data_IF_468775487127
#
_entry.id   IF_468775487127
#
_cell.length_a   1.000
_cell.length_b   1.000
_cell.length_c   1.000
_cell.angle_alpha   90.00
_cell.angle_beta   90.00
_cell.angle_gamma   90.00
#
_symmetry.space_group_name_H-M   'P 1'
#
loop_
_entity.id
_entity.type
_entity.pdbx_description
1 polymer ?
#
# COMPACT_ATOMS: atom_id res chain seq x y z
N UNK A 1 11.23 36.59 -13.33
CA UNK A 1 12.11 35.78 -14.38
C UNK A 1 11.05 36.00 -16.22
N UNK A 2 11.99 36.13 -16.90
CA UNK A 2 11.47 36.15 -18.39
C UNK A 2 11.93 34.86 -19.17
N UNK A 3 10.99 34.33 -19.18
CA UNK A 3 11.00 32.94 -20.16
C UNK A 3 11.49 33.16 -21.47
N UNK A 4 12.89 32.53 -22.06
CA UNK A 4 12.82 31.94 -23.39
C UNK A 4 11.98 32.09 -24.32
N UNK A 5 12.13 33.02 -25.40
CA UNK A 5 10.93 33.18 -26.54
C UNK A 5 11.05 31.67 -26.69
N UNK A 6 9.73 31.00 -27.33
CA UNK A 6 9.43 29.45 -28.10
C UNK A 6 10.36 28.27 -27.08
N UNK A 7 10.16 28.54 -25.59
CA UNK A 7 10.48 27.46 -25.19
C UNK A 7 9.02 26.97 -24.27
N UNK A 8 8.35 26.30 -24.25
CA UNK A 8 7.59 25.30 -23.70
C UNK A 8 8.41 24.59 -22.57
N UNK A 9 7.55 24.71 -21.29
CA UNK A 9 8.09 24.14 -19.94
C UNK A 9 6.68 23.33 -19.66
N UNK A 10 6.69 22.15 -18.85
CA UNK A 10 5.93 21.16 -18.52
C UNK A 10 6.54 20.69 -17.24
N UNK A 11 4.87 20.73 -16.15
CA UNK A 11 5.57 20.55 -15.20
C UNK A 11 4.23 19.36 -14.54
N UNK A 12 4.94 18.96 -13.57
CA UNK A 12 3.18 17.96 -12.83
C UNK A 12 2.63 18.97 -11.59
N UNK A 13 1.59 18.19 -11.64
CA UNK A 13 0.50 19.38 -10.68
C UNK A 13 0.82 19.18 -9.56
N UNK A 14 1.65 18.32 -9.25
CA UNK A 14 1.82 17.85 -8.28
C UNK A 14 1.16 16.42 -7.43
N UNK A 15 1.52 15.97 -6.15
CA UNK A 15 0.65 14.77 -5.94
C UNK A 15 -0.09 14.83 -4.72
N UNK A 16 -0.58 16.05 -3.97
CA UNK A 16 -0.81 16.38 -3.06
C UNK A 16 -2.66 16.14 -2.98
N UNK A 17 -2.99 15.55 -4.05
CA UNK A 17 -4.86 15.53 -3.83
C UNK A 17 -4.66 14.71 -3.02
N UNK A 18 -6.01 14.10 -2.88
CA UNK A 18 -7.16 14.70 -3.91
C UNK A 18 -8.07 15.82 -3.78
N UNK A 19 -7.68 16.32 -2.05
CA UNK A 19 -8.67 17.82 -1.76
C UNK A 19 -8.25 19.14 -3.00
N UNK A 20 -9.42 19.53 -3.32
CA UNK A 20 -9.40 21.07 -3.87
C UNK A 20 -8.06 21.66 -3.82
N UNK A 21 -7.38 22.58 -4.47
CA UNK A 21 -6.42 23.91 -4.85
C UNK A 21 -5.17 22.85 -3.74
N UNK A 22 -5.10 21.88 -4.55
CA UNK A 22 -3.74 21.12 -4.15
C UNK A 22 -2.58 20.97 -5.50
N UNK A 23 -3.10 21.85 -6.33
CA UNK A 23 -1.86 22.04 -7.69
C UNK A 23 -0.85 22.68 -7.51
N UNK A 24 0.25 22.81 -7.23
CA UNK A 24 1.42 23.27 -7.10
C UNK A 24 2.12 24.62 -8.32
N UNK A 25 1.90 23.79 -9.70
CA UNK A 25 2.56 24.48 -10.89
C UNK A 25 1.54 25.37 -11.26
N UNK A 26 1.24 26.48 -10.92
CA UNK A 26 -0.13 27.17 -11.18
C UNK A 26 0.45 28.77 -11.99
N UNK A 27 1.83 28.46 -12.93
CA UNK A 27 1.68 29.80 -12.97
C UNK A 27 1.41 29.67 -14.48
N UNK A 28 1.07 30.98 -15.34
CA UNK A 28 0.12 30.48 -16.61
C UNK A 28 0.39 30.77 -17.62
N UNK A 29 2.10 30.12 -17.79
CA UNK A 29 3.05 30.05 -18.82
C UNK A 29 3.64 28.68 -18.56
N UNK A 30 3.31 28.22 -17.49
CA UNK A 30 3.31 26.47 -17.50
C UNK A 30 2.46 25.12 -18.38
N UNK A 31 2.69 24.46 -18.67
CA UNK A 31 2.10 23.30 -19.42
C UNK A 31 2.23 22.30 -18.16
N UNK A 32 1.15 22.15 -17.46
CA UNK A 32 0.65 21.53 -15.96
C UNK A 32 0.15 20.46 -15.69
N UNK A 33 0.88 18.99 -15.68
CA UNK A 33 0.22 17.55 -16.39
C UNK A 33 0.03 17.03 -14.92
N UNK A 34 -1.72 16.36 -14.91
CA UNK A 34 -2.30 15.70 -13.93
C UNK A 34 -2.05 14.54 -14.74
N UNK A 35 -1.62 12.77 -13.56
CA UNK A 35 -1.72 12.09 -13.92
C UNK A 35 -3.37 10.96 -13.51
N UNK A 36 -2.92 10.24 -14.86
CA UNK A 36 -4.49 9.13 -14.65
C UNK A 36 -3.94 7.94 -15.03
N UNK A 37 -4.48 6.73 -14.88
CA UNK A 37 -4.38 5.24 -15.56
C UNK A 37 -4.09 5.31 -16.69
N UNK A 38 -3.78 3.70 -17.30
CA UNK A 38 -3.84 3.28 -18.16
C UNK A 38 -4.50 1.82 -18.35
N UNK A 39 -4.73 0.95 -19.44
CA UNK A 39 -5.70 -0.21 -19.16
C UNK A 39 -4.17 -1.04 -18.86
N UNK A 40 -3.07 -1.12 -18.74
CA UNK A 40 -1.93 -2.22 -17.89
C UNK A 40 -2.01 -2.00 -16.59
N UNK A 41 -2.35 -3.13 -15.98
CA UNK A 41 -2.30 -3.57 -14.37
C UNK A 41 -0.82 -4.42 -14.55
N UNK A 42 -0.31 -4.56 -13.14
CA UNK A 42 0.48 -4.97 -12.00
C UNK A 42 -0.49 -6.34 -11.66
N UNK A 43 -0.80 -6.98 -11.33
CA UNK A 43 -1.89 -7.77 -10.86
C UNK A 43 -0.76 -8.59 -9.83
N UNK A 44 -1.34 -8.78 -9.17
CA UNK A 44 -0.97 -9.90 -7.56
C UNK A 44 -2.36 -10.03 -6.97
N UNK A 45 -2.17 -11.39 -7.03
CA UNK A 45 -3.68 -11.96 -6.34
C UNK A 45 -2.91 -12.83 -5.46
N UNK A 46 -4.00 -12.29 -4.08
CA UNK A 46 -4.28 -13.35 -3.01
C UNK A 46 -5.38 -14.58 -2.91
N UNK A 47 -5.18 -15.48 -2.29
CA UNK A 47 -5.74 -16.85 -2.56
C UNK A 47 -6.11 -17.20 -0.92
N UNK A 48 -7.20 -16.93 -0.25
CA UNK A 48 -7.90 -16.92 0.79
C UNK A 48 -8.26 -18.49 1.12
N UNK A 49 -8.00 -18.64 2.48
CA UNK A 49 -8.37 -20.03 2.83
C UNK A 49 -10.44 -20.94 2.50
N UNK A 50 -10.61 -19.54 2.42
CA UNK A 50 -11.99 -19.97 1.56
C UNK A 50 -11.75 -20.09 0.43
N UNK A 51 -11.29 -20.18 -0.44
CA UNK A 51 -11.10 -19.90 -1.76
C UNK A 51 -11.50 -18.09 -2.64
N UNK A 52 -11.82 -17.82 -1.55
CA UNK A 52 -11.93 -16.09 -2.21
C UNK A 52 -10.49 -15.60 -2.52
N UNK A 53 -10.76 -15.02 -3.58
CA UNK A 53 -9.59 -14.34 -4.19
C UNK A 53 -9.78 -12.94 -4.33
N UNK A 54 -8.31 -12.37 -3.88
CA UNK A 54 -8.42 -10.50 -3.64
C UNK A 54 -7.33 -10.11 -4.84
N UNK A 55 -7.62 -9.53 -5.44
CA UNK A 55 -6.94 -8.93 -6.60
C UNK A 55 -6.14 -7.34 -5.80
N UNK A 56 -5.10 -7.56 -5.92
CA UNK A 56 -4.22 -6.13 -5.65
C UNK A 56 -3.01 -6.17 -6.80
N UNK A 57 -2.23 -4.94 -6.30
CA UNK A 57 -1.18 -4.81 -7.64
C UNK A 57 0.48 -5.30 -6.20
N UNK A 58 1.29 -5.46 -7.00
CA UNK A 58 2.67 -5.25 -7.22
C UNK A 58 3.55 -5.43 -8.03
N UNK A 59 4.71 -4.70 -7.91
CA UNK A 59 5.90 -5.05 -8.68
C UNK A 59 7.26 -5.97 -8.23
N UNK A 60 6.77 -6.47 -6.96
CA UNK A 60 7.29 -7.45 -6.75
C UNK A 60 7.34 -9.28 -7.26
N UNK A 61 8.61 -8.87 -8.00
CA UNK A 61 8.59 -10.32 -8.90
C UNK A 61 9.03 -11.77 -8.27
N UNK A 62 9.87 -11.70 -7.11
CA UNK A 62 9.73 -13.37 -6.63
C UNK A 62 9.02 -13.53 -5.74
N UNK A 63 7.39 -14.29 -6.65
CA UNK A 63 6.47 -14.94 -5.58
C UNK A 63 6.68 -15.90 -4.87
N UNK A 64 6.28 -16.37 -3.02
CA UNK A 64 6.22 -17.16 -2.72
C UNK A 64 5.51 -18.17 -3.40
N UNK A 65 6.13 -19.60 -3.04
CA UNK A 65 5.91 -20.92 -3.83
C UNK A 65 4.65 -21.04 -2.93
N UNK A 66 3.38 -21.74 -3.60
CA UNK A 66 2.39 -21.92 -3.26
C UNK A 66 2.62 -22.95 -1.94
N UNK A 67 2.39 -22.43 -0.60
CA UNK A 67 2.48 -23.03 0.64
C UNK A 67 1.55 -21.56 1.30
N UNK A 68 0.52 -22.27 2.48
CA UNK A 68 -0.41 -21.69 3.35
C UNK A 68 0.51 -21.46 4.18
N UNK A 69 0.03 -19.46 4.72
CA UNK A 69 0.48 -18.63 5.57
C UNK A 69 -0.46 -18.55 6.62
N UNK A 70 -0.57 -18.42 7.83
CA UNK A 70 -1.24 -17.81 8.81
C UNK A 70 -1.49 -16.03 8.12
N UNK A 71 -2.21 -15.78 8.43
CA UNK A 71 -2.78 -14.28 8.70
C UNK A 71 -3.02 -13.49 9.72
N UNK A 72 -2.51 -12.16 9.62
CA UNK A 72 -2.66 -11.60 11.10
C UNK A 72 -2.65 -10.15 10.70
N UNK A 73 -3.39 -9.48 11.62
CA UNK A 73 -3.53 -8.36 11.48
C UNK A 73 -2.09 -7.53 11.93
N UNK A 74 -1.58 -6.35 11.74
CA UNK A 74 -0.79 -5.56 12.13
C UNK A 74 -0.94 -4.94 13.66
N UNK A 75 -2.68 -4.84 14.18
CA UNK A 75 -3.04 -4.45 15.59
C UNK A 75 -2.56 -5.66 16.44
N UNK A 76 -2.78 -6.39 16.17
CA UNK A 76 -3.11 -8.09 16.98
C UNK A 76 -1.42 -8.23 17.40
N UNK A 77 -0.97 -7.78 16.14
CA UNK A 77 0.73 -8.66 16.11
C UNK A 77 1.39 -6.92 17.10
N UNK A 78 0.94 -6.63 17.73
CA UNK A 78 1.49 -5.42 18.02
C UNK A 78 2.50 -5.92 19.25
N UNK A 79 3.64 -4.76 19.36
CA UNK A 79 3.92 -5.10 20.71
C UNK A 79 3.15 -3.97 21.90
N UNK A 80 3.66 -4.46 23.27
CA UNK A 80 3.13 -3.54 23.96
C UNK A 80 3.04 -2.26 24.27
N UNK A 81 4.56 -1.65 23.77
CA UNK A 81 5.03 -0.42 23.70
C UNK A 81 4.72 0.34 22.62
N UNK A 82 3.97 0.01 21.59
CA UNK A 82 3.79 0.50 20.39
C UNK A 82 1.64 0.96 20.63
N UNK A 83 1.97 2.29 19.72
CA UNK A 83 0.50 3.00 19.87
C UNK A 83 -0.51 1.52 19.11
N UNK A 84 -1.68 1.73 18.85
CA UNK A 84 -2.60 0.78 17.57
C UNK A 84 -2.31 1.66 16.69
N UNK A 85 -2.45 2.57 16.17
CA UNK A 85 -2.20 3.61 15.14
C UNK A 85 -0.78 3.26 14.54
N UNK A 86 0.33 3.66 15.33
CA UNK A 86 1.50 3.24 14.36
C UNK A 86 1.44 1.86 14.14
N UNK A 87 1.31 0.97 14.54
CA UNK A 87 1.28 -0.60 14.40
C UNK A 87 0.14 -0.96 13.58
N UNK A 88 -0.72 -0.26 13.09
CA UNK A 88 -1.87 -0.41 12.35
C UNK A 88 -1.40 -0.30 10.49
N UNK A 89 -0.28 0.91 11.16
CA UNK A 89 0.52 1.61 9.73
C UNK A 89 2.26 0.69 9.61
N UNK A 90 2.07 -0.67 10.45
CA UNK A 90 3.13 -0.83 10.55
C UNK A 90 4.53 0.23 10.91
N UNK A 91 4.48 0.33 11.60
CA UNK A 91 5.76 1.44 11.58
C UNK A 91 6.51 1.13 12.33
N UNK A 92 8.00 1.27 11.91
CA UNK A 92 9.27 0.66 12.52
C UNK A 92 9.26 0.12 14.15
N UNK A 93 9.33 -0.94 14.49
CA UNK A 93 9.67 -1.26 15.14
C UNK A 93 8.40 -1.56 16.07
N UNK A 94 7.00 -1.75 15.98
CA UNK A 94 5.96 -1.65 16.09
C UNK A 94 5.39 -3.16 15.87
N UNK A 95 5.91 -4.05 14.92
CA UNK A 95 5.24 -5.21 15.22
C UNK A 95 6.41 -6.72 15.80
N UNK A 96 5.99 -7.04 16.83
CA UNK A 96 6.07 -8.79 17.90
C UNK A 96 6.32 -9.68 16.81
N UNK A 97 7.92 -9.83 16.64
CA UNK A 97 8.30 -10.84 15.99
C UNK A 97 7.98 -12.62 16.41
N UNK A 98 7.56 -12.73 17.71
CA UNK A 98 7.16 -13.33 18.05
C UNK A 98 5.49 -14.09 17.50
N UNK A 99 5.11 -12.68 17.51
CA UNK A 99 3.54 -13.10 16.37
C UNK A 99 3.44 -13.08 14.80
N UNK A 100 4.42 -12.10 13.95
CA UNK A 100 4.32 -12.30 13.21
C UNK A 100 5.63 -13.07 12.20
N UNK A 101 6.77 -13.52 13.20
CA UNK A 101 7.42 -14.71 12.03
C UNK A 101 6.24 -15.83 11.17
N UNK A 102 7.25 -15.97 10.10
CA UNK A 102 6.12 -17.05 9.13
C UNK A 102 4.53 -16.82 8.39
N UNK A 103 4.38 -15.59 9.19
CA UNK A 103 2.86 -15.01 8.57
C UNK A 103 2.90 -14.17 7.89
N UNK A 104 1.37 -13.96 6.87
CA UNK A 104 1.49 -12.85 6.00
C UNK A 104 0.41 -11.71 6.92
N UNK A 105 1.02 -9.92 7.37
CA UNK A 105 0.69 -9.69 7.61
C UNK A 105 -0.39 -8.44 7.08
N UNK A 106 -1.20 -8.09 7.92
CA UNK A 106 -2.15 -6.87 6.96
C UNK A 106 -1.84 -5.98 7.49
N UNK A 107 -1.30 -4.40 7.20
CA UNK A 107 -1.16 -3.32 7.08
C UNK A 107 -1.94 -2.60 6.49
N UNK A 108 -2.32 -1.32 7.21
CA UNK A 108 -2.78 -0.22 6.67
C UNK A 108 -2.04 1.05 6.24
N UNK A 109 -2.28 1.78 4.43
CA UNK A 109 -1.55 2.32 3.96
C UNK A 109 -1.18 4.15 5.05
N UNK A 110 -0.39 4.33 5.39
CA UNK A 110 -0.26 5.69 6.48
C UNK A 110 -0.48 6.71 5.61
N UNK A 111 0.07 6.70 4.28
CA UNK A 111 0.54 8.30 3.48
C UNK A 111 0.05 7.95 2.05
N UNK A 112 0.16 9.18 1.51
CA UNK A 112 0.15 9.08 -0.36
C UNK A 112 0.60 8.44 -1.15
N UNK A 113 2.17 8.09 -1.12
CA UNK A 113 3.28 7.95 -2.08
C UNK A 113 4.19 6.49 -1.68
N UNK A 114 4.40 6.21 -0.60
CA UNK A 114 5.58 5.26 -0.25
C UNK A 114 5.24 4.72 0.91
N UNK A 115 4.81 3.38 0.50
CA UNK A 115 4.93 2.18 1.70
C UNK A 115 5.75 1.15 1.92
N UNK A 116 7.20 1.50 1.43
CA UNK A 116 8.23 0.59 1.15
C UNK A 116 8.63 0.26 3.01
N UNK A 117 8.69 1.11 3.71
CA UNK A 117 8.53 1.19 5.18
C UNK A 117 7.66 0.37 6.06
N UNK A 118 6.74 0.07 5.28
CA UNK A 118 5.59 -0.80 5.91
C UNK A 118 6.13 -2.10 6.27
N UNK A 119 6.45 -2.31 4.56
CA UNK A 119 7.16 -3.60 4.26
C UNK A 119 8.53 -3.93 4.72
N UNK A 120 9.38 -2.83 5.11
CA UNK A 120 10.37 -3.15 5.97
C UNK A 120 10.17 -3.43 7.08
N UNK A 121 9.50 -2.99 8.09
CA UNK A 121 8.84 -3.58 9.05
C UNK A 121 8.25 -4.82 9.47
N UNK A 122 7.77 -5.24 8.07
CA UNK A 122 6.85 -6.73 8.12
C UNK A 122 8.39 -7.44 7.98
N UNK A 123 8.86 -7.45 6.99
CA UNK A 123 10.06 -8.12 6.93
C UNK A 123 11.01 -8.35 8.30
N UNK A 124 11.35 -7.28 9.00
CA UNK A 124 12.33 -6.96 10.03
C UNK A 124 11.40 -7.73 10.88
N UNK A 125 10.05 -7.63 11.12
CA UNK A 125 9.00 -8.98 12.29
C UNK A 125 9.36 -10.66 11.90
N UNK A 126 10.18 -10.62 10.10
CA UNK A 126 9.68 -12.11 10.10
C UNK A 126 8.93 -12.40 9.56
N UNK A 127 7.93 -11.57 9.20
CA UNK A 127 6.95 -11.48 8.00
C UNK A 127 7.39 -12.60 6.89
N UNK A 128 6.22 -13.72 6.19
CA UNK A 128 6.56 -13.96 5.05
C UNK A 128 5.95 -12.95 3.65
N UNK A 129 5.00 -11.93 4.19
CA UNK A 129 4.21 -11.39 2.82
C UNK A 129 3.97 -10.47 3.75
N UNK A 130 2.94 -9.28 2.63
CA UNK A 130 2.36 -8.61 3.09
C UNK A 130 1.15 -8.10 2.57
N UNK A 131 0.21 -7.97 3.43
CA UNK A 131 -0.93 -7.32 2.70
C UNK A 131 -1.13 -5.81 2.97
N UNK A 132 -1.21 -4.67 1.98
CA UNK A 132 -1.09 -3.63 2.56
C UNK A 132 -2.45 -2.73 1.89
N UNK A 133 -3.26 -2.53 3.09
CA UNK A 133 -5.15 -2.14 2.59
C UNK A 133 -4.67 -0.39 2.34
N UNK A 134 -5.16 0.33 1.36
CA UNK A 134 -5.33 1.82 1.20
C UNK A 134 -6.23 2.60 2.82
N UNK A 135 -5.65 3.56 3.05
CA UNK A 135 -6.51 4.57 3.84
C UNK A 135 -7.75 5.11 3.08
N UNK A 136 -8.80 5.54 3.88
CA UNK A 136 -9.55 6.64 2.87
C UNK A 136 -9.07 7.50 2.56
N UNK A 137 -7.96 8.08 2.43
CA UNK A 137 -7.35 9.55 1.96
C UNK A 137 -6.85 8.70 0.07
N UNK A 138 -6.52 7.33 0.61
CA UNK A 138 -5.69 7.11 -1.15
C UNK A 138 -7.03 6.02 -1.59
N UNK A 139 -8.23 6.26 -1.47
CA UNK A 139 -9.32 5.77 -1.93
C UNK A 139 -8.81 4.70 -2.79
N UNK A 140 -9.47 4.40 -3.77
CA UNK A 140 -9.63 3.12 -4.64
C UNK A 140 -8.13 3.67 -5.37
N UNK A 141 -7.24 4.18 -5.48
CA UNK A 141 -5.84 3.75 -5.94
C UNK A 141 -5.01 3.04 -5.70
N UNK A 142 -5.20 1.75 -6.40
CA UNK A 142 -3.93 0.45 -6.20
C UNK A 142 -2.90 0.81 -6.94
N UNK A 143 -1.38 1.16 -6.13
CA UNK A 143 -0.30 1.22 -6.52
C UNK A 143 0.48 0.11 -6.65
N UNK A 144 0.85 -0.59 -8.01
CA UNK A 144 1.89 -1.82 -7.84
C UNK A 144 2.93 -0.84 -7.62
N UNK A 145 4.06 -1.39 -6.48
CA UNK A 145 5.10 -1.04 -5.65
C UNK A 145 6.23 -1.52 -5.37
N UNK A 146 7.35 -1.62 -5.52
CA UNK A 146 8.47 -2.61 -5.52
C UNK A 146 8.93 -3.03 -3.68
N UNK A 147 8.07 -3.55 -3.72
CA UNK A 147 8.38 -3.99 -2.14
C UNK A 147 9.59 -4.80 -1.24
N UNK A 148 10.12 -4.83 -0.28
CA UNK A 148 11.38 -5.28 -0.18
C UNK A 148 10.72 -6.80 0.74
N UNK A 149 9.45 -7.08 0.58
CA UNK A 149 9.13 -8.60 0.44
C UNK A 149 7.68 -9.06 0.02
N UNK A 150 7.56 -9.99 -0.41
CA UNK A 150 5.96 -10.28 -1.32
C UNK A 150 5.24 -9.73 -0.56
N UNK A 151 4.67 -8.22 -1.36
CA UNK A 151 3.57 -7.80 -0.59
C UNK A 151 2.48 -7.55 -1.88
N UNK A 152 0.85 -7.38 -1.42
CA UNK A 152 -0.28 -6.93 -2.45
C UNK A 152 -0.45 -5.63 -2.16
N UNK A 153 -1.05 -4.56 -2.46
CA UNK A 153 -1.47 -3.90 -2.40
C UNK A 153 -2.88 -3.60 -2.49
N UNK A 154 -3.98 -3.16 -2.22
CA UNK A 154 -5.38 -3.42 -2.01
C UNK A 154 -6.02 -2.26 -1.86
N UNK A 155 -7.47 -1.99 -2.54
CA UNK A 155 -8.32 -0.75 -2.16
C UNK A 155 -8.87 -1.18 -1.01
N UNK A 156 -9.79 -0.10 -0.20
CA UNK A 156 -10.64 -0.42 0.97
C UNK A 156 -11.77 -1.04 0.17
N UNK A 157 -12.48 -1.41 0.63
CA UNK A 157 -13.83 -2.10 1.13
C UNK A 157 -15.06 -2.42 0.35
N UNK A 158 -14.83 -1.30 -0.73
CA UNK A 158 -16.23 -1.44 -1.85
C UNK A 158 -15.97 -2.15 -3.26
N UNK A 159 -14.86 -3.20 -3.65
CA UNK A 159 -14.75 -3.62 -4.68
C UNK A 159 -14.45 -5.49 -4.50
N UNK A 160 -13.70 -5.75 -3.45
CA UNK A 160 -13.61 -7.27 -3.26
C UNK A 160 -14.17 -7.59 -1.60
N UNK A 161 -13.75 -8.97 -1.84
CA UNK A 161 -13.91 -9.54 -0.37
C UNK A 161 -13.02 -8.95 1.06
N UNK A 162 -14.01 -8.71 2.22
CA UNK A 162 -13.51 -7.77 2.97
C UNK A 162 -12.15 -8.62 4.03
N UNK A 163 -10.94 -8.79 3.51
CA UNK A 163 -9.51 -9.42 3.70
C UNK A 163 -9.81 -9.54 5.36
N UNK A 164 -10.40 -8.19 6.24
CA UNK A 164 -10.30 -8.18 7.66
C UNK A 164 -11.63 -8.60 8.28
N UNK A 165 -12.68 -8.88 7.52
CA UNK A 165 -13.92 -9.62 7.89
C UNK A 165 -13.36 -11.36 7.49
N UNK A 166 -12.64 -11.65 6.55
CA UNK A 166 -12.26 -13.12 6.79
C UNK A 166 -11.25 -13.43 7.69
N UNK A 167 -10.25 -12.61 8.59
CA UNK A 167 -9.59 -12.88 9.33
C UNK A 167 -10.31 -12.53 10.46
N UNK A 168 -11.22 -11.93 10.93
CA UNK A 168 -12.23 -11.61 11.98
C UNK A 168 -12.88 -13.13 12.23
N UNK A 169 -13.49 -13.63 11.13
CA UNK A 169 -13.73 -15.09 11.32
C UNK A 169 -13.08 -15.70 11.35
N UNK A 170 -11.60 -15.75 11.20
CA UNK A 170 -10.63 -17.00 11.53
C UNK A 170 -9.84 -16.76 12.63
N UNK A 171 -10.17 -15.80 13.56
CA UNK A 171 -9.27 -15.28 14.41
C UNK A 171 -9.99 -16.42 15.76
#
# INVERSE_FOLDING_TARGET
MHLPKNVVVVASAGNDGPDSGTVLNVAPWLFTVAASTIDRDFTSTLTLGNNDNYMGASLFGNLPSQKSFTLISSTDAKLPNATFQDAQFCKPATLDPAKVNGSVVICVREGKIRSVVEGQEALSAGAYGMVLSNNNQSGNTVLAEPHVLSTTNTVNQEFEPNIHEYYNSTK
#
